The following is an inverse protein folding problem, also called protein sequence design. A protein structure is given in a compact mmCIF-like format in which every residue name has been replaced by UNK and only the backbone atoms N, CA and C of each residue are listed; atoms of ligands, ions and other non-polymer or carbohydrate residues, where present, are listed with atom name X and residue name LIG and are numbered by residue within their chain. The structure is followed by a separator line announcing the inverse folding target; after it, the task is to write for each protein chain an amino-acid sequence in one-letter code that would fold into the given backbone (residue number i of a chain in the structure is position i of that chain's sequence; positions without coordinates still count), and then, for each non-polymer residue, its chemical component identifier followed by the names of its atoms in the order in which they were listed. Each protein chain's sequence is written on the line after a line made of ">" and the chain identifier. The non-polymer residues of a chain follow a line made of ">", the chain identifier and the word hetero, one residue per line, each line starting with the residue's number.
data_IF_505524899102
#
_entry.id   IF_505524899102
#
_cell.length_a   1.000
_cell.length_b   1.000
_cell.length_c   1.000
_cell.angle_alpha   90.00
_cell.angle_beta   90.00
_cell.angle_gamma   90.00
#
_symmetry.space_group_name_H-M   'P 1'
#
loop_
_entity.id
_entity.type
_entity.pdbx_description
1 polymer ?
#
# COMPACT_ATOMS: atom_id res chain seq x y z
N UNK A 1 -5.18 27.02 -5.42
CA UNK A 1 -4.41 25.55 -4.85
C UNK A 1 -4.82 24.54 -5.58
N UNK A 2 -4.06 23.97 -6.00
CA UNK A 2 -4.19 22.19 -6.70
C UNK A 2 -4.63 21.64 -5.47
N UNK A 3 -5.57 20.98 -5.57
CA UNK A 3 -6.19 19.23 -5.26
C UNK A 3 -5.93 18.02 -6.11
N UNK A 4 -4.84 17.38 -5.70
CA UNK A 4 -4.27 16.12 -6.30
C UNK A 4 -4.72 14.84 -5.56
N UNK A 5 -5.40 13.91 -5.98
CA UNK A 5 -5.65 12.48 -5.64
C UNK A 5 -5.45 11.24 -6.42
N UNK A 6 -5.23 10.11 -5.67
CA UNK A 6 -5.30 9.03 -6.55
C UNK A 6 -6.02 7.90 -5.56
N UNK A 7 -6.81 7.28 -6.19
CA UNK A 7 -7.71 6.16 -5.27
C UNK A 7 -7.51 4.73 -6.65
N UNK A 8 -6.84 4.01 -5.87
CA UNK A 8 -6.16 2.64 -6.83
C UNK A 8 -6.79 1.28 -5.37
N UNK A 9 -7.31 0.60 -6.72
CA UNK A 9 -8.10 -0.76 -6.16
C UNK A 9 -7.59 -2.18 -6.69
N UNK A 10 -6.95 -3.17 -6.02
CA UNK A 10 -6.85 -4.26 -6.72
C UNK A 10 -7.63 -5.20 -6.02
N UNK A 11 -8.51 -5.90 -6.65
CA UNK A 11 -9.46 -7.02 -5.96
C UNK A 11 -9.21 -8.40 -6.73
N UNK A 12 -8.23 -8.34 -7.48
CA UNK A 12 -8.56 -9.90 -8.48
C UNK A 12 -7.67 -11.18 -7.60
N UNK A 13 -6.94 -10.63 -6.64
CA UNK A 13 -6.56 -11.83 -5.46
C UNK A 13 -5.01 -12.31 -6.16
N UNK A 14 -4.11 -11.62 -5.13
CA UNK A 14 -3.15 -12.39 -5.49
C UNK A 14 -1.72 -12.61 -4.71
N UNK A 15 -1.57 -13.93 -4.60
CA UNK A 15 -0.63 -14.12 -3.57
C UNK A 15 0.59 -13.54 -4.04
N UNK A 16 1.02 -12.79 -2.76
CA UNK A 16 2.78 -11.88 -2.84
C UNK A 16 3.30 -12.56 -1.58
N UNK A 17 4.70 -12.91 -2.24
CA UNK A 17 5.90 -13.77 -1.55
C UNK A 17 6.07 -12.70 -0.67
N UNK A 18 6.96 -13.12 0.66
CA UNK A 18 7.27 -12.09 1.60
C UNK A 18 8.58 -11.04 1.57
N UNK A 19 8.51 -10.03 1.12
CA UNK A 19 9.72 -9.39 0.60
C UNK A 19 9.66 -8.23 -0.44
N UNK A 20 7.99 -9.00 -0.97
CA UNK A 20 7.99 -8.20 -2.32
C UNK A 20 6.76 -7.34 -2.44
N UNK A 21 6.50 -6.63 -2.79
CA UNK A 21 5.54 -5.42 -2.96
C UNK A 21 4.33 -5.93 -3.14
N UNK A 22 2.71 -5.25 -3.09
CA UNK A 22 1.77 -5.74 -3.33
C UNK A 22 1.72 -4.81 -4.52
N UNK A 23 0.78 -5.54 -5.48
CA UNK A 23 0.19 -4.44 -7.03
C UNK A 23 -0.85 -3.54 -6.21
N UNK A 24 -0.68 -2.25 -6.83
CA UNK A 24 -2.01 -1.36 -6.91
C UNK A 24 -3.03 -1.91 -7.15
N UNK A 25 -2.82 -2.17 -8.60
CA UNK A 25 -3.91 -2.50 -8.90
C UNK A 25 -4.47 -1.35 -10.17
N UNK A 26 -5.64 -1.01 -10.40
CA UNK A 26 -6.58 -0.16 -11.37
C UNK A 26 -7.25 1.30 -10.49
N UNK A 27 -6.49 2.09 -11.31
CA UNK A 27 -6.97 3.70 -10.96
C UNK A 27 -8.19 3.71 -11.22
N UNK A 28 -8.92 3.83 -9.94
CA UNK A 28 -10.32 3.93 -10.00
C UNK A 28 -10.86 5.54 -9.84
N UNK A 29 -10.18 6.33 -9.16
CA UNK A 29 -10.24 7.93 -9.35
C UNK A 29 -9.59 8.55 -9.05
N UNK A 30 -9.18 9.83 -10.02
CA UNK A 30 -7.74 10.38 -10.20
C UNK A 30 -8.17 11.78 -10.34
N UNK A 31 -7.20 12.90 -9.36
CA UNK A 31 -7.38 13.96 -9.89
C UNK A 31 -6.10 14.99 -10.17
N UNK A 32 -5.73 16.02 -11.05
CA UNK A 32 -4.68 16.35 -11.37
C UNK A 32 -3.54 15.37 -12.11
N UNK A 33 -2.34 15.75 -11.95
CA UNK A 33 -1.18 15.00 -12.68
C UNK A 33 -0.28 14.36 -11.80
N UNK A 34 -0.16 15.23 -10.61
CA UNK A 34 1.14 14.72 -9.91
C UNK A 34 1.52 13.11 -8.93
N UNK A 35 0.11 12.45 -9.12
CA UNK A 35 -0.37 11.29 -8.80
C UNK A 35 -0.27 10.88 -9.54
N UNK A 36 0.49 9.39 -9.71
CA UNK A 36 0.07 8.26 -10.74
C UNK A 36 0.18 6.86 -10.37
N UNK A 37 -0.35 5.40 -11.01
CA UNK A 37 0.10 4.29 -10.20
C UNK A 37 0.59 3.30 -11.22
N UNK A 38 1.98 2.79 -11.35
CA UNK A 38 2.77 2.07 -12.01
C UNK A 38 2.90 0.63 -11.23
N UNK A 39 2.08 -0.68 -11.96
CA UNK A 39 2.19 -1.98 -11.39
C UNK A 39 1.79 -1.65 -9.55
N UNK A 40 3.55 -1.91 -9.05
CA UNK A 40 3.06 -1.70 -7.25
C UNK A 40 3.25 -0.75 -6.68
N UNK A 41 3.54 0.38 -7.81
CA UNK A 41 3.88 1.89 -7.30
C UNK A 41 3.01 2.59 -7.18
N UNK A 42 3.01 3.55 -6.15
CA UNK A 42 2.11 5.20 -6.32
C UNK A 42 3.36 6.29 -6.63
N UNK A 43 3.37 6.85 -7.60
CA UNK A 43 4.10 7.52 -8.04
C UNK A 43 3.71 9.32 -7.66
N UNK A 44 4.85 9.76 -6.97
CA UNK A 44 4.59 11.58 -6.29
C UNK A 44 5.59 12.41 -7.00
N UNK A 45 5.06 12.49 -8.04
CA UNK A 45 5.60 13.76 -9.27
C UNK A 45 6.35 15.50 -8.97
N UNK A 46 5.33 15.41 -7.42
CA UNK A 46 5.91 16.82 -7.12
C UNK A 46 5.93 17.25 -5.84
N UNK A 47 6.80 18.26 -5.17
CA UNK A 47 6.77 18.21 -3.83
C UNK A 47 5.59 18.76 -2.92
N UNK A 48 5.64 18.07 -1.62
CA UNK A 48 4.53 18.51 -0.73
C UNK A 48 4.55 17.59 0.18
N UNK A 49 3.28 17.28 0.96
CA UNK A 49 2.78 16.65 2.09
C UNK A 49 1.57 15.68 1.24
N UNK A 50 1.24 14.25 1.56
CA UNK A 50 0.42 13.58 1.28
C UNK A 50 0.27 12.76 2.53
N UNK A 51 -1.09 12.44 2.13
CA UNK A 51 -1.66 11.84 3.04
C UNK A 51 -2.32 9.87 2.34
N UNK A 52 -1.28 9.48 3.09
CA UNK A 52 -1.33 7.98 2.80
C UNK A 52 -2.46 7.01 3.06
N UNK A 53 -3.56 6.67 2.77
CA UNK A 53 -4.47 5.64 3.56
C UNK A 53 -4.79 4.17 2.25
N UNK A 54 -4.17 3.20 3.66
CA UNK A 54 -4.01 2.01 3.02
C UNK A 54 -5.30 0.87 3.41
N UNK A 55 -5.90 0.11 2.83
CA UNK A 55 -6.55 -0.54 3.59
C UNK A 55 -6.31 -1.77 2.81
N UNK A 56 -6.48 -3.28 3.41
CA UNK A 56 -6.15 -4.52 2.42
C UNK A 56 -6.94 -5.54 3.49
N UNK A 57 -7.47 -6.63 2.65
CA UNK A 57 -7.94 -7.87 2.94
C UNK A 57 -7.55 -8.76 2.63
N UNK A 58 -6.45 -10.24 3.88
CA UNK A 58 -5.72 -11.38 2.99
C UNK A 58 -6.54 -12.24 3.88
N UNK A 59 -6.03 -13.65 3.08
CA UNK A 59 -6.01 -14.78 3.46
C UNK A 59 -4.39 -15.00 3.45
N UNK A 60 -4.01 -15.94 4.08
CA UNK A 60 -2.82 -16.83 4.67
C UNK A 60 -2.45 -17.89 4.19
N UNK A 61 -1.67 -18.49 3.56
CA UNK A 61 -1.58 -20.27 2.87
C UNK A 61 -0.74 -20.69 4.22
N UNK A 62 -0.65 -20.48 5.69
CA UNK A 62 0.11 -20.86 6.82
C UNK A 62 -0.49 -20.21 7.75
N UNK A 63 -0.72 -20.76 8.93
CA UNK A 63 -0.62 -20.05 10.26
C UNK A 63 1.13 -18.73 10.62
N UNK A 64 0.81 -17.79 11.07
CA UNK A 64 2.16 -17.45 11.51
C UNK A 64 1.36 -15.37 11.23
N UNK A 65 2.09 -14.59 10.88
CA UNK A 65 1.87 -12.94 11.41
C UNK A 65 2.19 -12.69 9.26
N UNK A 66 1.44 -12.21 9.46
CA UNK A 66 1.28 -10.96 8.16
C UNK A 66 1.67 -9.39 8.26
N UNK A 67 2.70 -8.81 7.85
CA UNK A 67 2.74 -7.92 8.15
C UNK A 67 3.04 -7.11 6.97
N UNK A 68 2.12 -6.00 6.94
CA UNK A 68 1.95 -4.68 5.30
C UNK A 68 2.94 -3.32 5.92
N UNK A 69 4.19 -3.06 5.19
CA UNK A 69 4.29 -1.20 5.70
C UNK A 69 4.86 -0.88 4.40
N UNK A 70 4.23 0.69 4.69
CA UNK A 70 4.46 1.27 3.29
C UNK A 70 5.71 1.91 3.36
N UNK A 71 6.47 1.84 2.01
CA UNK A 71 7.47 2.42 1.68
C UNK A 71 7.28 3.49 1.06
N UNK A 72 8.39 4.81 1.16
CA UNK A 72 8.92 5.90 0.46
C UNK A 72 9.80 5.55 -0.10
N UNK A 73 10.25 5.20 -1.58
CA UNK A 73 11.90 5.03 -2.03
C UNK A 73 12.26 4.09 -1.55
N UNK A 74 11.76 2.58 -1.50
CA UNK A 74 12.28 1.58 -0.59
C UNK A 74 12.76 1.79 0.87
N UNK A 75 12.50 2.92 1.50
CA UNK A 75 12.82 3.15 3.09
C UNK A 75 11.12 3.05 3.12
N UNK A 76 11.10 2.26 4.89
CA UNK A 76 9.89 2.09 5.87
C UNK A 76 9.13 3.74 5.84
N UNK A 77 8.05 3.76 6.14
CA UNK A 77 7.29 5.13 6.70
C UNK A 77 7.38 4.89 8.43
N UNK A 78 7.84 5.76 9.29
CA UNK A 78 7.59 5.61 10.60
C UNK A 78 5.93 5.32 10.81
N UNK A 79 5.30 4.44 11.82
CA UNK A 79 4.53 4.58 11.37
C UNK A 79 3.30 3.44 11.01
N UNK A 80 3.80 3.18 9.84
CA UNK A 80 2.98 2.90 8.60
C UNK A 80 3.08 1.29 8.95
N UNK A 81 3.16 0.54 9.65
CA UNK A 81 3.47 -1.09 9.72
C UNK A 81 2.42 -1.73 10.69
N UNK A 82 1.44 -2.43 9.62
CA UNK A 82 0.80 -3.14 10.55
C UNK A 82 0.92 -4.66 10.23
N UNK A 83 0.85 -5.38 12.09
CA UNK A 83 0.50 -6.64 11.67
C UNK A 83 -0.43 -7.31 12.12
N UNK A 84 -0.93 -8.76 11.19
CA UNK A 84 -2.20 -9.64 11.39
C UNK A 84 -1.63 -10.50 12.11
N UNK A 85 -2.32 -11.35 12.92
CA UNK A 85 -1.71 -13.14 13.40
C UNK A 85 -3.02 -14.40 12.50
N UNK A 86 -2.54 -14.84 11.80
CA UNK A 86 -2.97 -16.02 11.25
C UNK A 86 -3.20 -17.36 12.07
N UNK A 87 -4.50 -17.69 12.73
CA UNK A 87 -4.71 -18.48 13.63
C UNK A 87 -4.86 -19.83 12.57
N UNK A 88 -5.84 -19.70 11.39
CA UNK A 88 -6.76 -20.46 10.84
C UNK A 88 -5.77 -20.16 9.30
N UNK A 89 -5.34 -21.28 8.56
CA UNK A 89 -4.60 -21.25 7.10
C UNK A 89 -5.86 -21.13 6.27
N UNK A 90 -5.98 -20.45 5.43
CA UNK A 90 -6.63 -20.32 4.35
C UNK A 90 -8.07 -20.05 3.86
N UNK A 91 -8.85 -20.13 4.84
CA UNK A 91 -10.15 -19.73 5.91
C UNK A 91 -9.84 -18.31 6.59
N UNK A 92 -9.33 -17.96 7.35
CA UNK A 92 -9.50 -17.07 8.02
C UNK A 92 -9.21 -15.51 7.48
N UNK A 93 -10.01 -14.40 7.55
CA UNK A 93 -9.76 -13.10 6.92
C UNK A 93 -9.44 -12.06 7.50
N UNK A 94 -8.32 -11.85 7.44
CA UNK A 94 -7.68 -10.75 8.06
C UNK A 94 -7.70 -9.46 7.68
N UNK A 95 -7.61 -7.98 8.06
CA UNK A 95 -7.31 -6.94 7.45
C UNK A 95 -6.80 -5.98 8.16
N UNK A 96 -5.99 -5.45 7.08
CA UNK A 96 -4.58 -4.43 7.56
C UNK A 96 -4.76 -3.12 6.88
N UNK A 97 -5.07 -1.96 8.18
CA UNK A 97 -5.20 -0.49 7.50
C UNK A 97 -4.02 0.11 7.99
N UNK A 98 -3.30 1.28 7.17
CA UNK A 98 -2.66 2.04 7.45
C UNK A 98 -2.77 3.30 6.95
N UNK A 99 -2.30 4.35 7.72
CA UNK A 99 -2.42 5.74 7.71
C UNK A 99 -1.39 6.56 7.67
N UNK A 100 -0.83 7.25 7.31
CA UNK A 100 0.55 8.21 7.08
C UNK A 100 0.53 9.39 6.35
N UNK A 101 1.45 10.15 6.80
CA UNK A 101 1.39 11.72 6.37
C UNK A 101 2.78 11.64 5.53
N UNK A 102 3.21 11.77 4.05
CA UNK A 102 4.42 11.58 4.04
C UNK A 102 4.58 13.08 3.16
N UNK A 103 6.17 13.11 3.26
CA UNK A 103 7.03 14.13 2.32
C UNK A 103 7.30 14.06 1.23
N UNK A 104 7.17 14.58 -0.03
CA UNK A 104 8.04 14.34 -0.97
C UNK A 104 8.85 15.80 -1.09
N UNK A 105 10.57 16.00 -1.30
CA UNK A 105 11.48 16.75 -0.67
C UNK A 105 11.20 17.52 -2.05
N UNK A 106 11.53 18.96 -2.15
CA UNK A 106 11.92 19.78 -3.89
C UNK A 106 12.68 19.01 -4.54
N UNK A 107 11.79 18.90 -5.75
CA UNK A 107 12.50 18.46 -7.36
C UNK A 107 12.27 17.28 -7.17
N UNK A 108 12.03 16.31 -6.43
CA UNK A 108 12.21 14.78 -6.64
C UNK A 108 10.48 14.44 -7.18
N UNK A 109 10.92 13.06 -7.34
CA UNK A 109 10.27 12.10 -7.80
C UNK A 109 10.44 11.23 -6.42
N UNK A 110 9.13 10.53 -5.99
CA UNK A 110 8.93 9.36 -4.95
C UNK A 110 7.84 8.36 -5.51
N UNK A 111 8.09 7.47 -4.66
CA UNK A 111 7.71 6.33 -4.93
C UNK A 111 6.95 5.36 -4.10
N UNK A 112 5.52 5.54 -3.32
CA UNK A 112 5.07 4.74 -2.13
C UNK A 112 4.92 3.14 -2.96
N UNK A 113 5.48 2.28 -1.77
CA UNK A 113 4.85 0.71 -2.03
C UNK A 113 4.39 0.02 -1.03
N UNK A 114 3.85 -0.71 -1.25
CA UNK A 114 3.35 -1.69 -0.18
C UNK A 114 3.94 -2.61 0.00
N UNK A 115 4.94 -3.06 1.38
CA UNK A 115 5.51 -4.22 1.34
C UNK A 115 5.45 -5.61 2.72
N UNK A 116 5.34 -6.70 2.35
CA UNK A 116 5.28 -7.26 2.54
C UNK A 116 6.16 -8.02 3.67
N UNK A 117 6.00 -8.61 4.88
CA UNK A 117 6.74 -9.04 5.71
C UNK A 117 6.26 -10.13 6.74
N UNK A 118 6.57 -10.40 7.21
CA UNK A 118 6.45 -11.42 8.89
C UNK A 118 6.53 -12.64 8.53
N UNK A 119 6.34 -13.56 8.85
CA UNK A 119 5.98 -15.32 8.78
C UNK A 119 5.49 -15.99 8.10
N UNK A 120 4.57 -15.71 7.09
CA UNK A 120 3.84 -16.35 6.04
C UNK A 120 3.72 -15.22 5.08
N UNK A 121 3.11 -15.52 3.84
CA UNK A 121 2.89 -15.22 2.74
C UNK A 121 1.68 -14.79 2.75
N UNK A 122 0.84 -14.05 2.39
CA UNK A 122 -0.55 -13.23 2.35
C UNK A 122 -1.16 -13.94 0.92
N UNK A 123 -2.41 -13.88 0.75
CA UNK A 123 -2.94 -14.00 -0.54
C UNK A 123 -4.18 -13.01 -0.67
N UNK A 124 -3.36 -11.79 -1.04
CA UNK A 124 -4.17 -10.30 -0.97
C UNK A 124 -5.60 -10.66 -1.63
N UNK A 125 -6.57 -10.52 -0.98
CA UNK A 125 -8.24 -10.64 -1.76
C UNK A 125 -8.54 -9.06 -2.29
N UNK A 126 -8.19 -8.14 -1.39
CA UNK A 126 -8.45 -6.75 -1.85
C UNK A 126 -7.75 -6.00 -0.98
N UNK A 127 -7.23 -4.84 -1.74
CA UNK A 127 -6.40 -3.71 -1.21
C UNK A 127 -7.12 -2.55 -2.00
N UNK A 128 -7.18 -1.36 -1.49
CA UNK A 128 -7.39 -0.09 -1.74
C UNK A 128 -6.41 0.71 -1.08
N UNK A 129 -6.17 1.41 -2.12
CA UNK A 129 -4.85 2.73 -1.67
C UNK A 129 -5.64 4.02 -2.05
N UNK A 130 -5.52 4.84 -1.27
CA UNK A 130 -5.98 6.45 -1.72
C UNK A 130 -4.56 7.54 -1.04
N UNK A 131 -4.30 7.90 -2.30
CA UNK A 131 -3.46 9.33 -1.66
C UNK A 131 -3.70 10.26 -2.33
N UNK A 132 -3.97 11.55 -1.07
CA UNK A 132 -4.13 12.84 -1.10
C UNK A 132 -3.20 13.83 -0.95
N UNK A 133 -3.22 15.11 -1.61
CA UNK A 133 -2.37 15.95 -1.62
C UNK A 133 -2.66 17.05 -0.85
N UNK A 134 -1.91 17.37 0.34
CA UNK A 134 -2.85 18.58 1.13
C UNK A 134 -2.14 19.65 1.00
#
# INVERSE_FOLDING_TARGET
>A
MKHNLIYTVNNAGAAVPIGNTVPVGSIIRRYGKCLDATGSAINLSEPGYYLVNISATFTAAAVGNVTLALQQDGVAVAGATGTETIATATTENANISLTAIVRVMCCGNSRLSVVVGGTTAPTISNIAIGVVRL
#
